data_IF_176596802879
#
_entry.id   IF_176596802879
#
_cell.length_a   1.000
_cell.length_b   1.000
_cell.length_c   1.000
_cell.angle_alpha   90.00
_cell.angle_beta   90.00
_cell.angle_gamma   90.00
#
_symmetry.space_group_name_H-M   'P 1'
#
loop_
_entity.id
_entity.type
_entity.pdbx_description
1 polymer ?
#
# COMPACT_ATOMS: atom_id res chain seq x y z
N UNK A 1 -12.91 -41.91 3.22
CA UNK A 1 -14.15 -40.09 2.91
C UNK A 1 -13.02 -39.59 3.57
N UNK A 2 -12.19 -38.99 2.32
CA UNK A 2 -10.99 -38.09 2.87
C UNK A 2 -11.28 -36.67 2.09
N UNK A 3 -11.41 -35.76 2.45
CA UNK A 3 -11.92 -34.29 1.90
C UNK A 3 -11.60 -33.09 3.00
N UNK A 4 -10.04 -33.06 3.26
CA UNK A 4 -10.16 -31.72 4.25
C UNK A 4 -8.86 -31.72 3.57
N UNK A 5 -8.12 -30.32 2.98
CA UNK A 5 -7.26 -29.22 3.06
C UNK A 5 -7.20 -28.83 1.85
N UNK A 6 -8.21 -28.04 1.19
CA UNK A 6 -7.94 -27.14 0.21
C UNK A 6 -6.97 -26.26 1.25
N UNK A 7 -5.56 -26.19 1.01
CA UNK A 7 -4.42 -24.83 1.57
C UNK A 7 -4.59 -23.78 0.49
N UNK A 8 -5.68 -23.18 1.02
CA UNK A 8 -6.14 -21.47 0.51
C UNK A 8 -4.40 -20.83 0.25
N UNK A 9 -3.63 -21.03 -0.57
CA UNK A 9 -2.69 -20.90 -0.76
C UNK A 9 -2.38 -19.07 -1.18
N UNK A 10 -2.84 -18.67 -0.29
CA UNK A 10 -2.94 -17.16 0.02
C UNK A 10 -1.39 -17.02 0.01
N UNK A 11 -1.30 -16.76 -1.64
CA UNK A 11 -0.05 -15.80 -2.10
C UNK A 11 0.68 -14.93 -1.48
N UNK A 12 1.68 -14.88 -0.45
CA UNK A 12 2.25 -13.75 0.37
C UNK A 12 2.16 -12.52 -0.58
N UNK A 13 1.33 -11.44 0.01
CA UNK A 13 1.43 -9.87 -0.70
C UNK A 13 2.96 -9.93 -0.99
N UNK A 14 3.34 -9.19 -2.23
CA UNK A 14 5.03 -9.17 -2.42
C UNK A 14 4.77 -7.64 -1.72
N UNK A 15 3.77 -6.89 -1.58
CA UNK A 15 3.76 -5.56 -0.59
C UNK A 15 3.75 -5.58 0.74
N UNK A 16 3.10 -6.74 1.28
CA UNK A 16 3.18 -6.61 2.90
C UNK A 16 4.45 -6.72 3.62
N UNK A 17 5.63 -7.37 3.06
CA UNK A 17 6.10 -7.82 3.74
C UNK A 17 7.93 -6.22 3.64
N UNK A 18 8.00 -5.92 2.93
CA UNK A 18 8.65 -4.42 2.88
C UNK A 18 8.13 -3.31 3.95
N UNK A 19 6.67 -3.79 4.36
CA UNK A 19 6.03 -2.40 5.27
C UNK A 19 6.21 -2.81 6.15
N UNK A 20 6.48 -3.98 6.98
CA UNK A 20 6.49 -4.51 8.14
C UNK A 20 8.46 -4.06 8.41
N UNK A 21 9.39 -4.04 7.59
CA UNK A 21 10.90 -4.13 7.64
C UNK A 21 11.00 -2.45 8.19
N UNK A 22 10.32 -1.43 7.10
CA UNK A 22 10.66 0.02 7.75
C UNK A 22 9.78 0.69 8.67
N UNK A 23 10.11 -0.16 9.92
CA UNK A 23 9.19 0.71 11.63
C UNK A 23 10.39 1.59 11.86
N UNK A 24 11.15 1.92 10.59
CA UNK A 24 12.07 3.11 11.01
C UNK A 24 11.43 4.51 10.21
N UNK A 25 11.86 5.46 11.74
CA UNK A 25 11.33 7.22 11.52
C UNK A 25 11.95 7.31 10.02
N UNK A 26 10.57 8.19 8.71
CA UNK A 26 11.04 8.15 7.51
C UNK A 26 12.25 9.54 7.15
N UNK A 27 12.85 9.90 8.38
CA UNK A 27 13.67 10.83 8.56
C UNK A 27 15.01 9.72 8.27
N UNK A 28 15.13 8.69 8.46
CA UNK A 28 16.29 7.98 8.92
C UNK A 28 16.91 7.40 7.21
N UNK A 29 15.71 7.16 6.21
CA UNK A 29 15.88 6.80 5.15
C UNK A 29 16.64 7.20 4.37
N UNK A 30 17.18 6.60 3.29
CA UNK A 30 18.41 7.66 2.06
C UNK A 30 17.51 8.08 1.24
N UNK A 31 17.90 9.13 0.25
CA UNK A 31 17.50 9.58 -0.64
C UNK A 31 16.82 8.70 -1.67
N UNK A 32 17.61 7.43 -2.40
CA UNK A 32 16.81 6.35 -2.68
C UNK A 32 16.09 5.39 -2.24
N UNK A 33 16.21 5.08 -1.04
CA UNK A 33 14.95 4.80 -0.49
C UNK A 33 13.24 5.52 -0.51
N UNK A 34 13.75 6.67 -0.61
CA UNK A 34 12.75 7.55 -0.31
C UNK A 34 11.98 7.78 -1.84
N UNK A 35 12.57 7.96 -2.75
CA UNK A 35 12.08 8.06 -4.00
C UNK A 35 11.84 6.37 -4.40
N UNK A 36 11.83 5.10 -4.07
CA UNK A 36 11.29 4.12 -3.38
C UNK A 36 10.25 4.21 -3.83
N UNK A 37 10.16 4.59 -1.99
CA UNK A 37 8.34 4.75 -1.33
C UNK A 37 6.98 5.65 -2.13
N UNK A 38 8.17 6.86 -2.65
CA UNK A 38 7.20 7.64 -3.43
C UNK A 38 6.97 6.73 -4.81
N UNK A 39 7.46 5.67 -5.60
CA UNK A 39 7.09 5.49 -6.68
C UNK A 39 6.20 3.76 -6.06
N UNK A 40 6.08 3.49 -4.97
CA UNK A 40 5.40 2.46 -4.60
C UNK A 40 3.82 2.37 -5.37
N UNK A 41 3.80 2.00 -6.18
CA UNK A 41 2.18 1.77 -6.51
C UNK A 41 1.29 0.54 -6.06
N UNK A 42 0.02 0.95 -5.82
CA UNK A 42 -0.59 -0.02 -5.59
C UNK A 42 -0.34 -1.46 -7.28
N UNK A 43 -0.69 -2.58 -6.55
CA UNK A 43 -0.20 -3.64 -7.87
C UNK A 43 -1.56 -3.21 -8.77
N UNK A 44 -1.35 -3.22 -9.73
CA UNK A 44 -2.62 -3.41 -10.99
C UNK A 44 -4.12 -3.79 -10.34
N UNK A 45 -3.20 -5.48 -10.17
CA UNK A 45 -4.90 -6.40 -10.03
C UNK A 45 -5.43 -5.89 -8.85
N UNK A 46 -4.45 -4.82 -8.03
CA UNK A 46 -5.39 -4.57 -6.40
C UNK A 46 -6.18 -3.69 -6.58
N UNK A 47 -5.75 -2.61 -7.21
CA UNK A 47 -6.61 -2.02 -7.99
C UNK A 47 -7.37 -1.45 -8.86
N UNK A 48 -7.75 -2.84 -9.53
CA UNK A 48 -8.41 -2.98 -10.31
C UNK A 48 -9.45 -3.82 -9.40
N UNK A 49 -9.07 -4.64 -8.37
CA UNK A 49 -10.43 -5.02 -7.15
C UNK A 49 -10.59 -4.05 -6.58
N UNK A 50 -9.70 -2.90 -5.81
CA UNK A 50 -10.41 -1.98 -5.35
C UNK A 50 -11.91 -1.54 -5.75
N UNK A 51 -11.47 -1.32 -6.98
CA UNK A 51 -12.47 -0.60 -8.06
C UNK A 51 -13.55 -1.32 -7.98
N UNK A 52 -13.49 -2.50 -8.33
CA UNK A 52 -14.78 -3.60 -8.66
C UNK A 52 -15.78 -3.17 -7.65
N UNK A 53 -14.77 -3.79 -6.48
CA UNK A 53 -15.27 -3.40 -5.09
C UNK A 53 -16.01 -2.36 -4.67
N UNK A 54 -15.45 -1.44 -4.83
CA UNK A 54 -16.39 0.57 -4.63
C UNK A 54 -17.52 0.61 -5.60
N UNK A 55 -17.58 0.13 -6.81
CA UNK A 55 -18.33 -0.07 -7.88
C UNK A 55 -19.70 -0.96 -7.03
N UNK A 56 -19.39 -2.12 -6.52
CA UNK A 56 -20.39 -2.91 -6.03
C UNK A 56 -20.90 -2.33 -4.22
N UNK A 57 -19.89 -1.84 -3.93
CA UNK A 57 -20.48 -1.01 -3.28
C UNK A 57 -21.30 -0.06 -2.91
N UNK A 58 -21.18 0.90 -4.57
CA UNK A 58 -22.04 1.70 -4.23
C UNK A 58 -23.45 1.12 -5.20
N UNK A 59 -23.41 0.44 -5.77
CA UNK A 59 -24.53 -0.26 -5.97
C UNK A 59 -25.29 -1.19 -5.04
N UNK A 60 -25.25 -1.70 -4.01
CA UNK A 60 -25.62 -1.73 -2.72
C UNK A 60 -25.34 -3.72 -2.82
N UNK A 61 -24.51 -4.03 -3.64
CA UNK A 61 -24.50 -5.47 -3.91
C UNK A 61 -23.28 -6.01 -3.11
N UNK A 62 -22.74 -5.66 -2.47
CA UNK A 62 -21.41 -6.10 -1.76
C UNK A 62 -21.91 -7.31 -1.14
N UNK A 63 -21.43 -7.91 -0.98
CA UNK A 63 -21.48 -9.41 -0.27
C UNK A 63 -20.46 -8.95 1.28
N UNK A 64 -20.77 -9.54 2.31
CA UNK A 64 -20.25 -9.32 3.79
C UNK A 64 -18.78 -9.73 3.46
N UNK A 65 -18.39 -11.03 3.18
CA UNK A 65 -16.73 -11.33 2.69
C UNK A 65 -16.48 -10.22 1.71
N UNK A 66 -17.33 -9.48 1.34
CA UNK A 66 -16.41 -8.43 -0.11
C UNK A 66 -15.91 -7.33 0.66
N UNK A 67 -16.98 -6.63 1.17
CA UNK A 67 -17.39 -5.72 2.26
C UNK A 67 -15.87 -5.85 3.06
N UNK A 68 -15.25 -7.11 4.05
CA UNK A 68 -14.28 -7.33 5.02
C UNK A 68 -13.07 -7.07 3.71
N UNK A 69 -12.85 -7.51 2.47
CA UNK A 69 -11.91 -7.57 1.05
C UNK A 69 -11.58 -6.00 1.23
N UNK A 70 -12.72 -5.29 0.86
CA UNK A 70 -12.73 -4.05 0.44
C UNK A 70 -12.45 -2.86 1.87
N UNK A 71 -12.61 -3.10 2.68
CA UNK A 71 -11.59 -2.83 4.07
C UNK A 71 -10.41 -2.95 4.31
N UNK A 72 -9.72 -4.33 3.47
CA UNK A 72 -8.34 -4.20 3.99
C UNK A 72 -7.77 -3.86 2.77
N UNK A 73 -8.43 -3.43 1.13
CA UNK A 73 -7.72 -3.05 -0.05
C UNK A 73 -7.62 -1.25 0.74
N UNK A 74 -8.82 -0.95 1.42
CA UNK A 74 -8.81 0.40 1.67
C UNK A 74 -7.78 0.94 2.77
N UNK A 75 -7.47 0.45 3.48
CA UNK A 75 -6.31 0.11 4.72
C UNK A 75 -5.06 0.42 3.77
N UNK A 76 -5.05 -0.64 3.03
CA UNK A 76 -3.48 -1.13 2.18
C UNK A 76 -3.42 0.86 1.50
N UNK A 77 -4.39 0.56 0.56
CA UNK A 77 -4.93 2.31 -0.23
C UNK A 77 -4.07 3.20 0.75
N UNK A 78 -4.82 3.39 1.89
CA UNK A 78 -4.61 4.91 2.84
C UNK A 78 -3.50 4.47 3.29
N UNK A 79 -2.66 3.83 3.74
CA UNK A 79 -1.19 3.76 4.37
C UNK A 79 -0.47 3.51 3.24
N UNK A 80 -0.71 3.65 1.89
CA UNK A 80 0.50 3.53 0.67
C UNK A 80 0.60 5.31 0.62
N UNK A 81 -0.20 5.88 0.35
CA UNK A 81 -0.89 7.29 -0.07
C UNK A 81 -0.11 8.33 1.33
N UNK A 82 -0.26 7.43 2.02
CA UNK A 82 0.01 8.45 3.77
C UNK A 82 1.92 8.03 3.45
N UNK A 83 2.95 7.27 3.19
CA UNK A 83 4.03 6.90 3.13
C UNK A 83 4.26 7.78 1.97
N UNK A 84 3.76 7.56 0.66
CA UNK A 84 4.27 8.54 0.18
C UNK A 84 4.05 9.80 -0.10
N UNK A 85 2.98 10.08 0.68
CA UNK A 85 2.71 12.08 0.98
C UNK A 85 3.77 12.08 2.15
N UNK A 86 4.63 11.36 3.04
CA UNK A 86 5.82 11.73 4.38
C UNK A 86 6.98 11.52 3.16
N UNK A 87 7.26 10.56 2.40
CA UNK A 87 8.74 10.26 1.66
C UNK A 87 8.72 11.61 0.44
N UNK A 88 7.78 12.34 -0.44
CA UNK A 88 8.31 13.04 -0.52
C UNK A 88 8.20 14.58 -0.08
N UNK A 89 7.57 14.35 1.59
CA UNK A 89 7.92 15.67 1.94
C UNK A 89 9.19 15.70 2.46
N UNK A 90 9.78 15.03 2.91
CA UNK A 90 11.01 14.76 3.18
C UNK A 90 12.08 14.73 2.10
N UNK A 91 11.76 14.13 0.99
CA UNK A 91 12.88 14.72 0.20
C UNK A 91 12.71 15.76 -0.40
N UNK A 92 11.50 16.19 -0.66
CA UNK A 92 11.32 18.34 -0.81
C UNK A 92 11.90 19.05 0.10
N UNK A 93 11.97 18.82 1.04
CA UNK A 93 12.72 19.22 2.61
C UNK A 93 14.13 18.98 2.38
N UNK A 94 14.69 17.89 2.50
CA UNK A 94 16.01 17.68 1.59
C UNK A 94 16.56 18.57 0.37
N UNK A 95 16.00 18.16 -0.45
CA UNK A 95 16.19 19.10 -1.65
C UNK A 95 15.99 20.23 -1.43
N UNK A 96 15.60 21.17 -0.98
CA UNK A 96 15.58 23.02 -0.25
C UNK A 96 16.30 22.95 0.49
N UNK A 97 16.61 22.24 1.72
CA UNK A 97 17.74 22.48 2.32
C UNK A 97 19.56 22.52 1.57
N UNK A 98 19.53 21.44 0.55
CA UNK A 98 20.64 21.13 -0.16
C UNK A 98 20.74 22.77 -1.17
N UNK A 99 19.99 22.83 -1.93
CA UNK A 99 19.62 24.51 -2.71
C UNK A 99 19.85 25.98 -1.79
N UNK A 100 20.07 25.82 -0.55
CA UNK A 100 19.92 26.94 0.64
C UNK A 100 21.65 26.54 1.18
N UNK A 101 21.85 25.70 0.48
CA UNK A 101 23.52 25.98 0.94
C UNK A 101 24.73 26.10 -0.61
N UNK A 102 24.08 26.38 -1.55
CA UNK A 102 24.92 26.63 -2.81
C UNK A 102 24.66 27.89 -3.18
#
# INVERSE_FOLDING_TARGET
MALQDSSETTMPIQGENLLNEYGKDISLLSDEELEILVSIRVAPEQDERLHCLLEMHRDGALEPSEQAELERLMTLFEGNVLKQSQAGAELARRKRLRAAHV
#
